data_IF_701655327795
#
_entry.id   IF_701655327795
#
_cell.length_a   1.000
_cell.length_b   1.000
_cell.length_c   1.000
_cell.angle_alpha   90.00
_cell.angle_beta   90.00
_cell.angle_gamma   90.00
#
_symmetry.space_group_name_H-M   'P 1'
#
loop_
_entity.id
_entity.type
_entity.pdbx_description
1 polymer ?
#
# COMPACT_ATOMS: atom_id res chain seq x y z
N UNK A 1 -3.36 -10.51 -16.00
CA UNK A 1 -2.16 -9.14 -16.49
C UNK A 1 -2.15 -9.38 -17.79
N UNK A 2 -3.06 -8.00 -18.23
CA UNK A 2 -3.18 -7.28 -19.66
C UNK A 2 -2.40 -6.20 -20.18
N UNK A 3 -1.97 -6.27 -20.99
CA UNK A 3 -1.06 -5.31 -21.36
C UNK A 3 -1.65 -4.56 -23.40
N UNK A 4 -2.01 -3.76 -23.44
CA UNK A 4 -2.49 -2.89 -24.55
C UNK A 4 -1.97 -1.92 -25.09
N UNK A 5 -2.23 -1.29 -26.46
CA UNK A 5 -2.00 -0.25 -26.66
C UNK A 5 -2.91 0.94 -26.96
N UNK A 6 -2.60 2.03 -27.04
CA UNK A 6 -3.62 2.88 -27.44
C UNK A 6 -4.69 3.17 -26.22
N UNK A 7 -5.92 4.26 -25.94
CA UNK A 7 -6.48 4.84 -25.18
C UNK A 7 -6.98 3.47 -23.75
N UNK A 8 -7.38 3.70 -22.89
CA UNK A 8 -7.90 3.08 -22.11
C UNK A 8 -9.48 2.66 -22.44
N UNK A 9 -10.30 1.20 -22.56
CA UNK A 9 -11.41 1.28 -23.08
C UNK A 9 -11.79 0.41 -22.10
N UNK A 10 -13.33 0.47 -22.05
CA UNK A 10 -14.65 -0.10 -21.36
C UNK A 10 -14.09 -1.80 -21.30
N UNK A 11 -13.33 -2.31 -21.87
CA UNK A 11 -12.71 -3.89 -21.74
C UNK A 11 -11.78 -3.99 -20.97
N UNK A 12 -10.82 -2.62 -20.90
CA UNK A 12 -9.84 -2.71 -20.05
C UNK A 12 -10.08 -2.34 -18.55
N UNK A 13 -11.22 -1.97 -18.43
CA UNK A 13 -11.75 -1.11 -16.84
C UNK A 13 -12.65 -2.72 -16.34
N UNK A 14 -13.53 -3.66 -17.49
CA UNK A 14 -14.00 -4.69 -17.00
C UNK A 14 -13.11 -5.69 -16.73
N UNK A 15 -12.18 -5.63 -17.13
CA UNK A 15 -10.92 -6.53 -16.74
C UNK A 15 -10.48 -6.59 -15.28
N UNK A 16 -10.23 -5.18 -14.87
CA UNK A 16 -9.33 -4.57 -14.08
C UNK A 16 -10.84 -5.36 -12.52
N UNK A 17 -12.13 -4.73 -13.04
CA UNK A 17 -12.90 -4.84 -11.69
C UNK A 17 -13.02 -6.59 -11.24
N UNK A 18 -12.73 -7.68 -12.57
CA UNK A 18 -12.87 -8.83 -12.04
C UNK A 18 -11.69 -9.13 -11.30
N UNK A 19 -10.44 -8.91 -11.14
CA UNK A 19 -9.18 -9.00 -10.24
C UNK A 19 -8.89 -7.98 -9.90
N UNK A 20 -9.82 -7.15 -9.20
CA UNK A 20 -9.16 -6.05 -8.00
C UNK A 20 -7.83 -5.36 -8.15
N UNK A 21 -7.96 -5.01 -9.78
CA UNK A 21 -7.10 -4.58 -10.66
C UNK A 21 -6.64 -2.77 -10.15
N UNK A 22 -5.51 -2.41 -10.57
CA UNK A 22 -5.26 -1.23 -10.70
C UNK A 22 -4.95 -0.74 -12.54
N UNK A 23 -5.98 -0.14 -13.37
CA UNK A 23 -5.48 0.85 -14.44
C UNK A 23 -4.45 1.67 -14.48
N UNK A 24 -3.24 1.16 -15.30
CA UNK A 24 -2.16 2.03 -15.37
C UNK A 24 -2.12 2.43 -16.86
N UNK A 25 -2.17 4.27 -17.03
CA UNK A 25 -2.02 4.83 -18.61
C UNK A 25 -0.93 5.69 -18.92
N UNK A 26 -0.13 5.07 -19.37
CA UNK A 26 1.29 5.82 -19.92
C UNK A 26 0.75 6.67 -21.05
N UNK A 27 0.88 8.34 -20.71
CA UNK A 27 0.41 8.90 -22.10
C UNK A 27 -0.79 8.79 -23.22
N UNK A 28 -1.55 8.26 -22.11
CA UNK A 28 -3.20 7.75 -22.57
C UNK A 28 -4.28 8.24 -21.77
N UNK A 29 -5.16 8.21 -22.11
CA UNK A 29 -6.64 8.85 -21.22
C UNK A 29 -7.49 7.96 -21.91
N UNK A 30 -8.43 7.22 -20.46
CA UNK A 30 -9.94 7.05 -20.73
C UNK A 30 -10.68 8.24 -21.51
N UNK A 31 -11.80 8.05 -22.22
CA UNK A 31 -12.43 8.85 -22.74
C UNK A 31 -14.07 8.09 -22.22
N UNK A 32 -15.24 9.17 -22.05
CA UNK A 32 -16.76 8.89 -22.43
C UNK A 32 -16.65 7.77 -21.80
N UNK A 33 -17.53 6.67 -22.30
CA UNK A 33 -17.99 5.87 -21.17
C UNK A 33 -16.57 4.65 -20.43
N UNK A 34 -15.65 4.76 -20.71
CA UNK A 34 -14.77 3.90 -20.08
C UNK A 34 -14.50 4.68 -18.91
N UNK A 35 -14.23 5.90 -18.69
CA UNK A 35 -14.02 6.88 -17.35
C UNK A 35 -15.43 6.68 -16.62
N UNK A 36 -16.69 6.98 -17.05
CA UNK A 36 -17.89 6.66 -16.34
C UNK A 36 -17.85 5.17 -15.64
N UNK A 37 -17.04 3.97 -16.63
CA UNK A 37 -17.55 3.02 -16.13
C UNK A 37 -16.56 2.71 -14.96
N UNK A 38 -15.32 3.15 -14.94
CA UNK A 38 -14.21 3.10 -13.87
C UNK A 38 -14.51 3.87 -12.58
N UNK A 39 -15.41 4.70 -12.52
CA UNK A 39 -15.62 5.57 -11.46
C UNK A 39 -17.22 4.45 -11.34
N UNK A 40 -17.61 4.10 -11.11
CA UNK A 40 -19.14 3.36 -11.43
C UNK A 40 -18.30 1.73 -10.49
N UNK A 41 -17.95 1.43 -11.27
CA UNK A 41 -17.12 0.48 -10.49
C UNK A 41 -16.21 0.14 -9.46
N UNK A 42 -15.68 1.29 -9.26
CA UNK A 42 -14.72 1.86 -8.75
C UNK A 42 -13.27 1.55 -8.94
N UNK A 43 -13.15 1.24 -9.89
CA UNK A 43 -11.55 0.44 -10.71
C UNK A 43 -10.71 2.00 -10.71
N UNK A 44 -9.11 2.10 -9.66
CA UNK A 44 -8.63 3.02 -9.86
C UNK A 44 -7.50 2.80 -11.06
N UNK A 45 -8.36 4.26 -11.81
CA UNK A 45 -6.98 4.47 -12.96
C UNK A 45 -6.14 5.51 -12.95
N UNK A 46 -5.13 5.33 -12.89
CA UNK A 46 -3.80 6.30 -13.22
C UNK A 46 -3.33 6.70 -14.27
N UNK A 47 -2.83 7.89 -14.40
CA UNK A 47 -2.69 8.34 -15.64
C UNK A 47 -0.70 8.97 -15.46
N UNK A 48 -0.09 8.81 -16.02
CA UNK A 48 1.46 9.36 -16.71
C UNK A 48 2.07 9.57 -17.64
N UNK A 49 2.39 10.89 -17.32
CA UNK A 49 2.96 11.38 -18.86
C UNK A 49 4.56 11.11 -18.51
N UNK A 50 4.90 10.94 -17.19
CA UNK A 50 6.85 10.60 -16.92
C UNK A 50 6.56 9.29 -16.16
N UNK A 51 7.62 8.66 -16.66
CA UNK A 51 7.75 7.22 -16.43
C UNK A 51 8.22 7.14 -15.34
N UNK A 52 9.50 7.56 -14.80
CA UNK A 52 9.61 7.96 -13.45
C UNK A 52 8.86 7.67 -12.31
N UNK A 53 7.78 9.01 -12.20
CA UNK A 53 6.97 8.91 -11.48
C UNK A 53 5.68 7.60 -11.31
N UNK A 54 5.75 6.94 -12.58
CA UNK A 54 4.73 5.92 -12.52
C UNK A 54 5.22 4.79 -11.52
N UNK A 55 6.76 4.25 -11.79
CA UNK A 55 7.61 3.79 -11.39
C UNK A 55 7.60 3.61 -9.66
N UNK A 56 7.92 5.16 -9.13
CA UNK A 56 8.06 5.39 -8.07
C UNK A 56 6.46 5.40 -7.01
N UNK A 57 5.82 5.81 -7.97
CA UNK A 57 4.22 5.81 -7.04
C UNK A 57 3.67 3.94 -7.14
N UNK A 58 4.13 3.50 -7.93
CA UNK A 58 3.88 1.76 -7.81
C UNK A 58 4.88 1.05 -6.39
N UNK A 59 6.12 1.95 -6.37
CA UNK A 59 6.60 1.20 -5.37
C UNK A 59 6.53 1.41 -3.73
N UNK A 60 6.15 2.69 -3.94
CA UNK A 60 5.32 3.62 -2.51
C UNK A 60 4.10 2.63 -2.20
N UNK A 61 3.60 2.27 -3.19
CA UNK A 61 2.26 1.56 -2.93
C UNK A 61 2.91 0.13 -2.17
N UNK A 62 3.32 -0.47 -3.31
CA UNK A 62 3.82 -2.22 -2.65
C UNK A 62 4.75 -1.89 -1.42
N UNK A 63 5.80 -0.75 -1.12
CA UNK A 63 6.27 -0.21 0.50
C UNK A 63 4.96 -0.53 0.95
N UNK A 64 4.21 0.46 1.08
CA UNK A 64 2.92 0.76 2.24
C UNK A 64 1.84 -0.35 2.08
N UNK A 65 2.08 -1.38 1.57
CA UNK A 65 1.16 -2.65 1.88
C UNK A 65 2.55 -3.46 2.84
N UNK A 66 3.84 -3.40 2.73
CA UNK A 66 4.34 -4.99 3.60
C UNK A 66 4.19 -4.14 5.47
N UNK A 67 3.99 -5.29 5.88
CA UNK A 67 3.90 -5.24 7.62
C UNK A 67 4.91 -4.96 7.86
N UNK A 68 5.12 -3.80 8.92
CA UNK A 68 6.07 -3.54 9.82
C UNK A 68 7.08 -4.27 10.60
N UNK A 69 8.06 -4.87 10.43
CA UNK A 69 8.91 -5.78 11.15
C UNK A 69 9.60 -5.06 12.35
N UNK A 70 8.59 -5.56 13.60
CA UNK A 70 9.54 -5.33 14.80
C UNK A 70 10.89 -6.12 15.41
N UNK A 71 11.74 -5.22 16.07
CA UNK A 71 12.75 -5.92 16.19
C UNK A 71 12.70 -5.72 17.56
N UNK A 72 12.37 -6.75 18.62
CA UNK A 72 12.64 -6.37 19.76
C UNK A 72 14.56 -6.13 20.66
N UNK A 73 14.68 -4.75 20.51
CA UNK A 73 15.89 -4.72 21.00
C UNK A 73 16.03 -4.72 22.37
N UNK A 74 16.54 -5.69 22.71
CA UNK A 74 17.09 -5.79 24.12
C UNK A 74 17.69 -4.85 25.22
N UNK A 75 17.26 -3.83 25.72
CA UNK A 75 17.71 -2.47 26.26
C UNK A 75 18.73 -2.59 27.32
N UNK A 76 18.54 -4.32 27.91
CA UNK A 76 19.79 -4.27 29.09
C UNK A 76 18.85 -5.79 29.93
N UNK A 77 19.66 -6.55 30.91
CA UNK A 77 19.85 -7.03 31.66
C UNK A 77 20.00 -6.62 33.07
N UNK A 78 19.09 -6.78 34.06
CA UNK A 78 19.12 -6.62 35.47
C UNK A 78 19.31 -7.79 36.49
N UNK A 79 20.17 -7.38 37.44
CA UNK A 79 20.34 -8.89 38.20
C UNK A 79 19.95 -8.27 39.78
N UNK A 80 18.43 -8.58 39.99
CA UNK A 80 18.31 -8.13 41.55
C UNK A 80 19.05 -8.96 42.80
N UNK A 81 19.80 -8.15 43.38
CA UNK A 81 20.83 -8.58 44.42
C UNK A 81 20.38 -8.46 46.00
N UNK A 82 19.31 -7.53 46.06
CA UNK A 82 18.33 -7.98 47.52
C UNK A 82 16.93 -6.88 47.22
N UNK A 83 16.08 -7.49 47.96
CA UNK A 83 13.97 -6.95 47.83
C UNK A 83 14.28 -6.55 48.87
N UNK A 84 13.67 -4.84 48.78
CA UNK A 84 13.32 -4.21 50.12
C UNK A 84 11.35 -3.67 50.08
N UNK A 85 10.96 -4.05 51.41
CA UNK A 85 9.53 -3.52 51.72
C UNK A 85 9.07 -2.30 51.86
N UNK A 86 8.38 -1.74 50.94
CA UNK A 86 7.52 -0.49 51.13
C UNK A 86 6.50 -1.03 51.37
N UNK A 87 5.73 -0.22 51.97
CA UNK A 87 4.23 0.23 52.61
C UNK A 87 3.49 0.60 52.19
N UNK A 88 3.76 1.84 50.69
CA UNK A 88 3.16 2.45 49.46
C UNK A 88 3.08 1.22 48.30
N UNK A 89 4.22 0.64 47.66
CA UNK A 89 4.20 0.24 46.60
C UNK A 89 4.82 -1.41 46.62
N UNK A 90 5.51 -1.99 47.40
CA UNK A 90 5.15 -3.43 48.08
C UNK A 90 6.60 -4.01 47.64
N UNK A 91 7.04 -5.14 47.18
CA UNK A 91 8.08 -5.24 47.29
C UNK A 91 9.03 -4.63 46.03
N UNK A 92 10.05 -4.21 46.54
CA UNK A 92 10.93 -3.51 45.34
C UNK A 92 12.35 -4.16 45.37
N UNK A 93 12.45 -4.88 43.95
CA UNK A 93 13.63 -5.49 43.76
C UNK A 93 14.79 -5.03 43.13
#
# INVERSE_FOLDING_TARGET
LHRGVGAVTESDINLATGSDAIVIGFNVRAAGRAEQMAEREGVDVRYYSVIYQAIEEIEAALKGLLKPEYEEVELGTAEIREIFRSSKLGNIA
#
